data_IF_928586749738
#
_entry.id   IF_928586749738
#
_cell.length_a   1.000
_cell.length_b   1.000
_cell.length_c   1.000
_cell.angle_alpha   90.00
_cell.angle_beta   90.00
_cell.angle_gamma   90.00
#
_symmetry.space_group_name_H-M   'P 1'
#
loop_
_entity.id
_entity.type
_entity.pdbx_description
1 polymer ?
#
# COMPACT_ATOMS: atom_id res chain seq x y z
N UNK A 1 31.37 -14.49 -14.95
CA UNK A 1 30.26 -14.34 -16.05
C UNK A 1 30.26 -15.33 -16.97
N UNK A 2 29.11 -16.17 -16.77
CA UNK A 2 29.29 -17.50 -17.54
C UNK A 2 28.06 -17.16 -18.43
N UNK A 3 28.45 -17.43 -19.61
CA UNK A 3 27.82 -17.23 -21.20
C UNK A 3 26.50 -17.56 -21.44
N UNK A 4 25.60 -17.92 -20.76
CA UNK A 4 24.03 -17.59 -20.81
C UNK A 4 23.59 -16.59 -20.51
N UNK A 5 24.14 -15.35 -20.59
CA UNK A 5 23.29 -13.91 -20.00
C UNK A 5 23.09 -13.19 -21.31
N UNK A 6 24.08 -13.79 -22.39
CA UNK A 6 24.06 -12.96 -23.92
C UNK A 6 22.46 -13.39 -24.77
N UNK A 7 21.81 -14.03 -24.81
CA UNK A 7 20.78 -15.00 -25.26
C UNK A 7 19.26 -13.57 -25.78
N UNK A 8 18.98 -12.86 -24.85
CA UNK A 8 18.52 -11.31 -25.58
C UNK A 8 18.80 -10.17 -25.36
N UNK A 9 19.55 -9.44 -26.54
CA UNK A 9 19.98 -8.44 -26.19
C UNK A 9 19.61 -7.12 -25.40
N UNK A 10 19.16 -7.00 -24.41
CA UNK A 10 18.62 -5.79 -23.39
C UNK A 10 19.09 -6.07 -22.27
N UNK A 11 20.46 -5.91 -21.85
CA UNK A 11 20.60 -5.80 -20.26
C UNK A 11 19.57 -5.66 -19.44
N UNK A 12 19.34 -6.09 -18.50
CA UNK A 12 18.17 -6.58 -17.38
C UNK A 12 18.17 -5.05 -16.28
N UNK A 13 16.92 -3.77 -16.69
CA UNK A 13 17.39 -2.38 -16.13
C UNK A 13 17.41 -3.21 -14.41
N UNK A 14 18.36 -2.03 -13.96
CA UNK A 14 18.61 -1.95 -12.45
C UNK A 14 17.82 -0.58 -11.72
N UNK A 15 17.96 -0.78 -10.40
CA UNK A 15 17.48 0.72 -9.97
C UNK A 15 18.19 1.48 -10.08
N UNK A 16 18.12 3.08 -10.53
CA UNK A 16 19.29 4.19 -11.02
C UNK A 16 20.09 3.96 -9.87
N UNK A 17 19.08 4.19 -8.12
CA UNK A 17 19.48 5.10 -6.88
C UNK A 17 18.78 3.60 -6.24
N UNK A 18 19.96 3.34 -4.92
CA UNK A 18 19.28 3.46 -3.45
C UNK A 18 17.87 3.71 -3.04
N UNK A 19 18.03 4.87 -3.08
CA UNK A 19 16.71 5.81 -2.88
C UNK A 19 15.63 5.43 -3.60
N UNK A 20 15.76 5.45 -4.86
CA UNK A 20 15.17 4.59 -5.87
C UNK A 20 14.50 3.53 -5.42
N UNK A 21 14.91 2.24 -5.32
CA UNK A 21 14.79 1.10 -4.60
C UNK A 21 13.84 1.17 -3.39
N UNK A 22 14.45 1.81 -2.57
CA UNK A 22 13.81 2.12 -1.05
C UNK A 22 12.30 2.86 -1.14
N UNK A 23 12.31 3.87 -2.16
CA UNK A 23 11.15 4.95 -1.88
C UNK A 23 9.54 3.59 -2.91
N UNK A 24 10.19 2.99 -3.77
CA UNK A 24 9.70 2.43 -4.39
C UNK A 24 9.00 1.39 -4.14
N UNK A 25 9.91 0.26 -2.92
CA UNK A 25 9.54 -0.45 -2.18
C UNK A 25 8.55 -0.17 -1.23
N UNK A 26 8.85 0.83 -0.54
CA UNK A 26 7.60 1.57 0.30
C UNK A 26 6.65 2.10 -0.10
N UNK A 27 6.53 2.60 -1.48
CA UNK A 27 5.34 2.87 -2.48
C UNK A 27 4.40 1.48 -3.05
N UNK A 28 5.15 0.43 -2.72
CA UNK A 28 4.40 -0.96 -3.29
C UNK A 28 3.76 -1.87 -2.09
N UNK A 29 4.44 -1.40 -0.45
CA UNK A 29 3.94 -1.82 0.65
C UNK A 29 2.71 -0.93 1.21
N UNK A 30 3.23 0.35 0.69
CA UNK A 30 2.03 1.60 1.25
C UNK A 30 1.13 1.77 0.47
N UNK A 31 0.39 0.92 0.54
CA UNK A 31 -1.07 1.05 -0.32
C UNK A 31 -2.24 1.80 0.30
N UNK A 32 -3.50 1.53 -0.13
CA UNK A 32 -4.73 2.24 0.26
C UNK A 32 -5.21 0.99 1.58
N UNK A 33 -4.84 -0.15 1.52
CA UNK A 33 -5.22 -1.01 2.99
C UNK A 33 -4.48 -0.47 4.02
N UNK A 34 -3.68 0.42 3.77
CA UNK A 34 -2.79 0.86 5.27
C UNK A 34 -3.49 1.76 6.01
N UNK A 35 -4.34 2.86 4.92
CA UNK A 35 -4.94 3.83 5.06
C UNK A 35 -6.61 4.22 5.82
N UNK A 36 -7.40 2.26 5.35
CA UNK A 36 -8.39 2.19 5.54
C UNK A 36 -8.39 0.81 6.56
N UNK A 37 -7.46 -0.19 5.91
CA UNK A 37 -7.72 -1.64 6.71
C UNK A 37 -6.99 -1.45 8.13
N UNK A 38 -5.98 -0.81 8.06
CA UNK A 38 -4.81 -1.00 9.20
C UNK A 38 -5.84 0.05 10.61
N UNK A 39 -6.58 0.78 10.70
CA UNK A 39 -7.24 1.62 11.57
C UNK A 39 -8.45 0.96 11.75
N UNK A 40 -8.99 0.46 10.64
CA UNK A 40 -10.09 -0.72 11.17
C UNK A 40 -10.18 -1.96 11.73
N UNK A 41 -8.86 -2.57 11.36
CA UNK A 41 -8.66 -4.46 12.09
C UNK A 41 -7.72 -3.71 13.32
N UNK A 42 -7.30 -2.47 13.38
CA UNK A 42 -7.09 -2.02 14.72
C UNK A 42 -8.03 -1.96 15.93
N UNK A 43 -8.73 -0.81 15.62
CA UNK A 43 -10.66 -0.92 16.48
C UNK A 43 -10.77 -2.56 16.90
N UNK A 44 -11.00 -2.64 15.68
CA UNK A 44 -11.64 -4.19 15.91
C UNK A 44 -10.89 -5.57 16.93
N UNK A 45 -9.59 -4.76 16.83
CA UNK A 45 -9.01 -6.05 17.74
C UNK A 45 -7.71 -5.45 19.04
N UNK A 46 -8.40 -4.78 19.83
CA UNK A 46 -8.28 -4.27 21.06
C UNK A 46 -7.03 -3.09 21.04
N UNK A 47 -7.09 -2.40 19.70
CA UNK A 47 -6.64 -1.11 19.81
C UNK A 47 -4.72 -1.41 20.10
N UNK A 48 -4.28 -0.70 21.03
CA UNK A 48 -2.53 -0.75 21.18
C UNK A 48 -1.91 -2.14 21.13
N UNK A 49 -2.78 -3.31 21.47
CA UNK A 49 -2.54 -4.46 21.45
C UNK A 49 -2.42 -5.25 20.20
N UNK A 50 -3.10 -4.76 19.20
CA UNK A 50 -3.26 -5.01 17.64
C UNK A 50 -1.75 -4.93 17.57
N UNK A 51 -1.55 -3.05 17.61
CA UNK A 51 -0.55 -2.16 17.27
C UNK A 51 0.91 -3.24 17.82
N UNK A 52 0.85 -3.74 18.80
CA UNK A 52 1.81 -4.17 19.59
C UNK A 52 2.10 -5.63 18.84
N UNK A 53 1.29 -6.23 18.89
CA UNK A 53 0.93 -7.84 18.29
C UNK A 53 1.92 -7.89 16.64
N UNK A 54 1.45 -6.89 16.09
CA UNK A 54 1.57 -6.22 14.39
C UNK A 54 3.26 -5.95 14.45
N UNK A 55 3.58 -5.08 15.34
CA UNK A 55 4.80 -4.63 15.72
C UNK A 55 5.94 -5.75 15.61
N UNK A 56 5.92 -6.36 16.51
CA UNK A 56 6.32 -7.67 16.99
C UNK A 56 6.03 -8.89 15.76
N UNK A 57 5.59 -8.55 15.02
CA UNK A 57 5.49 -9.90 13.84
C UNK A 57 5.94 -9.35 12.62
N UNK A 58 5.91 -8.39 12.49
CA UNK A 58 6.77 -7.27 11.57
C UNK A 58 8.18 -7.57 11.93
N UNK A 59 8.31 -7.47 12.79
CA UNK A 59 10.18 -7.29 13.00
C UNK A 59 10.56 -8.91 12.85
N UNK A 60 9.88 -10.12 13.76
CA UNK A 60 9.77 -11.28 14.43
C UNK A 60 10.21 -12.21 12.67
N UNK A 61 8.66 -11.99 12.02
CA UNK A 61 8.30 -13.03 10.43
C UNK A 61 8.60 -11.98 9.09
N UNK A 62 8.38 -10.85 9.51
CA UNK A 62 7.77 -10.12 7.92
C UNK A 62 9.44 -9.80 7.36
N UNK A 63 9.93 -8.85 8.24
CA UNK A 63 11.09 -8.49 8.06
C UNK A 63 12.47 -8.96 7.52
N UNK A 64 13.00 -10.45 8.29
CA UNK A 64 13.46 -11.80 7.93
C UNK A 64 12.96 -12.31 6.85
N UNK A 65 11.53 -12.74 6.36
CA UNK A 65 11.02 -13.82 5.42
C UNK A 65 11.14 -12.31 4.18
N UNK A 66 11.32 -10.79 4.44
CA UNK A 66 11.27 -10.03 3.06
C UNK A 66 12.88 -10.24 2.76
N UNK A 67 13.74 -10.13 3.65
CA UNK A 67 15.48 -10.02 3.30
C UNK A 67 15.43 -11.45 2.96
N UNK A 68 15.18 -12.70 2.93
CA UNK A 68 15.55 -14.18 2.38
C UNK A 68 14.60 -13.60 1.01
N UNK A 69 13.59 -13.43 0.69
CA UNK A 69 12.73 -13.17 -0.49
C UNK A 69 13.44 -11.93 -1.67
N UNK A 70 13.99 -10.92 -1.18
CA UNK A 70 14.90 -10.09 -1.86
C UNK A 70 16.40 -10.50 -2.19
N UNK A 71 17.15 -11.40 -0.95
CA UNK A 71 18.38 -11.61 -1.40
C UNK A 71 18.26 -13.11 -2.40
N UNK A 72 17.09 -13.80 -1.94
CA UNK A 72 16.75 -14.60 -3.22
C UNK A 72 16.75 -14.05 -4.77
N UNK A 73 15.66 -12.81 -4.57
CA UNK A 73 15.72 -12.59 -6.18
C UNK A 73 16.44 -11.42 -6.78
N UNK A 74 17.17 -11.06 -6.20
CA UNK A 74 19.15 -10.49 -6.13
C UNK A 74 20.03 -11.55 -6.73
N UNK A 75 20.16 -12.72 -6.04
CA UNK A 75 21.00 -13.83 -6.53
C UNK A 75 20.26 -14.29 -7.88
N UNK A 76 18.80 -14.41 -8.28
CA UNK A 76 18.87 -14.89 -9.43
C UNK A 76 18.40 -13.49 -10.68
N UNK A 77 18.48 -12.63 -10.59
CA UNK A 77 18.28 -11.46 -11.43
C UNK A 77 17.68 -11.99 -13.00
N UNK A 78 15.82 -12.52 -11.84
CA UNK A 78 15.18 -12.83 -13.26
C UNK A 78 13.81 -13.18 -12.64
N UNK A 79 13.01 -13.03 -13.02
CA UNK A 79 11.56 -13.13 -12.64
C UNK A 79 11.05 -14.50 -11.67
N UNK A 80 10.29 -14.26 -10.97
CA UNK A 80 9.81 -15.30 -9.41
C UNK A 80 9.48 -16.64 -10.68
N UNK A 81 9.11 -16.91 -11.88
CA UNK A 81 8.64 -18.52 -12.25
C UNK A 81 10.46 -18.59 -13.09
N UNK A 82 11.34 -17.64 -13.60
CA UNK A 82 12.80 -18.71 -14.17
C UNK A 82 13.20 -18.62 -12.65
N UNK A 83 13.01 -17.77 -11.31
CA UNK A 83 14.45 -17.76 -10.22
C UNK A 83 13.45 -19.37 -9.75
N UNK A 84 12.60 -20.06 -9.83
CA UNK A 84 11.86 -21.05 -9.17
C UNK A 84 12.57 -22.02 -9.87
N UNK A 85 12.61 -22.31 -11.50
CA UNK A 85 13.01 -23.02 -12.54
C UNK A 85 14.37 -23.64 -12.09
N UNK A 86 15.23 -22.35 -11.98
CA UNK A 86 16.75 -22.43 -11.79
C UNK A 86 16.68 -23.51 -10.19
N UNK A 87 16.50 -22.97 -9.32
CA UNK A 87 16.61 -23.87 -7.92
C UNK A 87 16.10 -25.45 -7.93
N UNK A 88 14.36 -25.44 -8.36
CA UNK A 88 13.98 -26.65 -8.28
C UNK A 88 13.25 -27.46 -9.51
N UNK A 89 14.27 -27.46 -10.82
CA UNK A 89 13.74 -27.81 -12.07
C UNK A 89 12.75 -28.09 -12.39
N UNK A 90 12.22 -28.95 -12.75
CA UNK A 90 10.82 -29.49 -13.28
C UNK A 90 9.72 -29.27 -11.89
N UNK A 91 9.81 -29.17 -10.84
CA UNK A 91 9.28 -28.91 -9.71
C UNK A 91 9.34 -26.98 -9.60
N UNK A 92 10.30 -26.64 -10.35
CA UNK A 92 9.86 -25.29 -9.99
C UNK A 92 8.83 -24.10 -10.98
N UNK A 93 8.23 -25.40 -11.69
CA UNK A 93 6.99 -24.55 -12.50
C UNK A 93 5.66 -24.56 -11.09
N UNK A 94 6.02 -24.53 -10.29
CA UNK A 94 4.94 -23.49 -9.37
C UNK A 94 5.18 -21.65 -9.26
N UNK A 95 6.58 -21.66 -9.93
CA UNK A 95 6.71 -19.79 -9.88
C UNK A 95 5.33 -19.81 -10.68
N UNK A 96 4.62 -20.16 -11.37
CA UNK A 96 3.41 -19.85 -12.36
C UNK A 96 2.35 -19.34 -11.22
N UNK A 97 2.30 -19.81 -10.07
CA UNK A 97 1.22 -18.80 -9.48
C UNK A 97 1.59 -17.13 -8.95
N UNK A 98 2.96 -16.92 -8.63
CA UNK A 98 2.96 -15.81 -8.42
C UNK A 98 2.97 -14.23 -9.46
N UNK A 99 2.52 -14.86 -10.90
CA UNK A 99 1.82 -13.60 -11.40
C UNK A 99 0.37 -13.69 -11.36
N UNK A 100 -0.35 -14.92 -11.21
CA UNK A 100 -1.46 -14.66 -11.09
C UNK A 100 -2.03 -13.57 -9.71
N UNK A 101 -1.63 -14.12 -8.64
CA UNK A 101 -2.11 -13.49 -7.48
C UNK A 101 -2.20 -12.25 -7.47
N UNK A 102 -0.67 -11.05 -7.81
CA UNK A 102 -0.83 -9.73 -8.34
C UNK A 102 -1.88 -9.40 -9.19
N UNK A 103 -2.03 -10.53 -10.38
CA UNK A 103 -3.28 -9.87 -11.72
C UNK A 103 -4.49 -10.01 -10.71
N UNK A 104 -4.96 -11.04 -10.00
CA UNK A 104 -6.24 -10.96 -9.18
C UNK A 104 -6.53 -9.36 -8.57
N UNK A 105 -5.59 -9.25 -7.46
CA UNK A 105 -5.02 -8.54 -6.38
C UNK A 105 -5.26 -6.77 -7.75
N UNK A 106 -5.02 -6.35 -8.84
CA UNK A 106 -4.48 -5.49 -9.70
C UNK A 106 -5.79 -5.00 -10.01
N UNK A 107 -6.71 -6.24 -10.09
CA UNK A 107 -8.29 -6.19 -11.10
C UNK A 107 -8.96 -5.60 -9.97
N UNK A 108 -9.53 -5.82 -8.71
CA UNK A 108 -9.97 -5.07 -7.66
C UNK A 108 -9.61 -4.04 -7.39
N UNK A 109 -8.17 -3.58 -7.04
CA UNK A 109 -7.47 -3.07 -6.52
C UNK A 109 -7.16 -1.51 -7.03
N UNK A 110 -7.10 -1.52 -8.37
CA UNK A 110 -7.64 -0.37 -9.75
C UNK A 110 -9.02 -0.10 -9.62
N UNK A 111 -10.20 -0.48 -9.28
CA UNK A 111 -11.31 -0.22 -8.96
C UNK A 111 -11.39 0.61 -7.67
N UNK A 112 -10.73 0.64 -6.89
CA UNK A 112 -10.64 1.40 -5.20
C UNK A 112 -9.66 2.50 -5.62
N UNK A 113 -8.48 2.56 -6.13
CA UNK A 113 -7.75 3.50 -6.76
C UNK A 113 -8.49 4.61 -7.89
N UNK A 114 -9.48 4.09 -8.60
CA UNK A 114 -10.46 4.73 -9.23
C UNK A 114 -11.44 5.54 -8.26
N UNK A 115 -12.11 5.38 -7.02
CA UNK A 115 -12.58 6.11 -6.26
C UNK A 115 -12.24 6.87 -5.55
N UNK A 116 -10.67 6.72 -5.61
CA UNK A 116 -9.67 7.63 -4.53
C UNK A 116 -9.22 9.04 -5.52
N UNK A 117 -8.95 8.44 -6.69
CA UNK A 117 -8.70 9.78 -7.79
C UNK A 117 -10.06 10.30 -7.96
N UNK A 118 -11.04 9.73 -8.26
CA UNK A 118 -12.47 10.62 -8.56
C UNK A 118 -12.72 11.51 -7.18
N UNK A 119 -12.77 11.12 -5.49
CA UNK A 119 -12.94 11.67 -4.69
C UNK A 119 -12.32 13.10 -4.77
N UNK A 120 -10.54 12.65 -4.95
CA UNK A 120 -9.51 13.74 -5.21
C UNK A 120 -9.96 14.71 -5.53
N UNK A 121 -10.99 14.29 -7.45
CA UNK A 121 -11.36 15.12 -7.95
C UNK A 121 -12.43 16.37 -7.80
N UNK A 122 -13.14 15.45 -6.71
CA UNK A 122 -14.75 15.93 -6.60
C UNK A 122 -14.06 16.77 -5.46
N UNK A 123 -13.48 16.44 -4.54
CA UNK A 123 -12.83 17.58 -3.48
C UNK A 123 -12.35 18.76 -4.28
N UNK A 124 -12.44 18.97 -5.20
CA UNK A 124 -12.08 20.15 -6.09
C UNK A 124 -12.91 21.12 -6.25
N UNK A 125 -14.13 20.65 -6.99
CA UNK A 125 -15.50 20.71 -7.50
C UNK A 125 -16.59 20.56 -6.78
N UNK A 126 -16.94 19.41 -6.16
CA UNK A 126 -17.96 18.81 -5.34
C UNK A 126 -17.83 18.64 -4.01
N UNK A 127 -16.92 19.08 -3.49
CA UNK A 127 -16.74 18.66 -1.76
C UNK A 127 -17.46 19.21 -0.80
N UNK A 128 -18.51 20.40 -0.94
CA UNK A 128 -19.96 20.80 -0.12
C UNK A 128 -20.50 19.22 -0.41
N UNK A 129 -20.65 18.78 -1.71
CA UNK A 129 -22.02 18.26 -2.24
C UNK A 129 -21.89 16.96 -1.66
N UNK A 130 -20.61 16.30 -1.88
CA UNK A 130 -20.70 14.87 -0.64
C UNK A 130 -20.29 14.74 0.51
N UNK A 131 -19.79 16.07 1.12
CA UNK A 131 -19.67 16.21 2.34
C UNK A 131 -20.92 16.15 3.01
N UNK A 132 -21.61 16.71 2.60
CA UNK A 132 -23.37 17.19 2.94
C UNK A 132 -24.15 15.66 3.00
N UNK A 133 -23.79 14.80 2.18
CA UNK A 133 -24.83 13.52 1.96
C UNK A 133 -24.00 13.05 1.82
N UNK A 134 -22.68 11.87 2.45
CA UNK A 134 -21.49 11.02 1.91
C UNK A 134 -22.43 9.97 1.39
N UNK A 135 -23.28 9.31 2.16
CA UNK A 135 -23.56 7.56 1.89
C UNK A 135 -24.28 7.93 0.40
N UNK A 136 -25.50 8.85 0.17
CA UNK A 136 -26.23 8.74 -0.71
C UNK A 136 -24.98 9.53 -2.07
N UNK A 137 -24.41 10.27 -2.00
CA UNK A 137 -23.40 10.44 -3.34
C UNK A 137 -22.68 8.99 -3.23
N UNK A 138 -22.00 8.58 -2.34
CA UNK A 138 -21.12 7.07 -2.70
C UNK A 138 -21.99 6.18 -2.69
N UNK A 139 -22.92 5.74 -2.56
CA UNK A 139 -24.05 5.03 -3.31
C UNK A 139 -24.07 5.43 -5.23
N UNK A 140 -24.75 6.54 -4.96
CA UNK A 140 -24.93 7.03 -6.09
C UNK A 140 -23.59 7.11 -7.24
N UNK A 141 -22.63 7.32 -6.89
CA UNK A 141 -21.26 6.97 -7.42
C UNK A 141 -21.07 5.72 -7.99
N UNK A 142 -20.78 5.08 -7.13
CA UNK A 142 -20.72 3.59 -7.00
C UNK A 142 -21.65 2.54 -8.05
N UNK A 143 -23.00 3.18 -7.97
CA UNK A 143 -23.72 2.42 -8.88
C UNK A 143 -23.92 2.73 -10.25
N UNK A 144 -23.25 3.98 -10.52
CA UNK A 144 -22.99 4.51 -11.56
C UNK A 144 -22.33 3.94 -12.37
N UNK A 145 -21.94 2.13 -12.99
CA UNK A 145 -21.14 1.65 -13.67
C UNK A 145 -20.44 2.32 -14.40
N UNK A 146 -20.96 3.59 -15.67
CA UNK A 146 -20.37 4.05 -16.87
C UNK A 146 -19.05 4.75 -15.81
N UNK A 147 -19.93 5.75 -14.78
CA UNK A 147 -18.71 6.46 -14.00
C UNK A 147 -17.28 5.78 -13.87
N UNK A 148 -17.34 4.57 -13.16
CA UNK A 148 -16.35 3.72 -12.30
C UNK A 148 -16.02 3.26 -13.44
N UNK A 149 -16.17 2.31 -14.66
CA UNK A 149 -15.62 2.12 -16.00
C UNK A 149 -14.82 3.05 -16.34
N UNK A 150 -15.27 4.80 -16.76
CA UNK A 150 -14.35 5.67 -16.91
C UNK A 150 -12.87 5.87 -16.13
N UNK A 151 -13.51 6.04 -14.78
CA UNK A 151 -12.33 6.10 -13.56
C UNK A 151 -11.14 5.44 -13.80
N UNK A 152 -12.10 3.84 -13.66
CA UNK A 152 -11.11 2.84 -13.96
C UNK A 152 -9.76 2.49 -14.91
N UNK A 153 -10.75 2.95 -16.35
CA UNK A 153 -9.43 3.08 -17.22
C UNK A 153 -8.83 4.20 -17.60
N UNK A 154 -9.51 5.07 -16.94
CA UNK A 154 -8.51 6.70 -16.62
C UNK A 154 -7.25 5.82 -15.50
N UNK A 155 -7.56 5.24 -14.62
CA UNK A 155 -6.47 5.30 -13.50
C UNK A 155 -5.81 4.23 -14.22
N UNK A 156 -5.89 2.91 -14.91
CA UNK A 156 -5.00 2.25 -15.84
C UNK A 156 -4.36 2.91 -16.50
N UNK A 157 -4.94 3.91 -17.48
CA UNK A 157 -3.97 4.30 -18.26
C UNK A 157 -2.64 5.17 -17.35
N UNK A 158 -2.83 5.86 -16.50
CA UNK A 158 -2.21 6.52 -15.64
C UNK A 158 -0.64 5.42 -15.09
N UNK A 159 -1.48 4.10 -14.24
CA UNK A 159 -0.26 3.14 -13.87
C UNK A 159 0.24 2.33 -15.42
N UNK A 160 -0.13 2.24 -16.12
CA UNK A 160 0.59 1.64 -17.62
C UNK A 160 1.78 2.73 -18.15
N UNK A 161 1.08 3.82 -18.25
CA UNK A 161 2.20 4.97 -18.56
C UNK A 161 3.21 5.28 -17.89
N UNK A 162 3.30 5.09 -16.47
CA UNK A 162 4.14 5.09 -15.72
C UNK A 162 5.26 3.57 -15.57
N UNK A 163 4.45 2.74 -15.81
CA UNK A 163 5.33 1.13 -15.91
C UNK A 163 5.67 0.81 -17.61
N UNK A 164 5.23 1.54 -18.82
CA UNK A 164 5.81 1.78 -19.93
C UNK A 164 7.01 2.42 -19.76
N UNK A 165 7.48 3.40 -19.06
CA UNK A 165 8.65 3.79 -18.93
C UNK A 165 9.54 3.23 -18.19
N UNK A 166 9.47 2.02 -17.65
CA UNK A 166 10.82 0.80 -16.82
C UNK A 166 10.66 1.45 -15.63
N UNK A 167 11.29 0.90 -15.41
CA UNK A 167 12.40 1.07 -13.29
C UNK A 167 12.58 2.35 -13.24
N UNK A 168 13.44 2.71 -14.04
CA UNK A 168 14.55 3.94 -13.90
C UNK A 168 13.57 5.24 -13.93
N UNK A 169 13.06 5.31 -15.55
CA UNK A 169 12.49 6.34 -15.76
C UNK A 169 11.00 6.98 -15.13
N UNK A 170 10.39 5.32 -15.37
CA UNK A 170 8.89 5.54 -15.11
C UNK A 170 8.65 5.32 -13.15
N UNK A 171 9.13 4.28 -12.73
CA UNK A 171 8.40 3.43 -11.25
C UNK A 171 9.48 4.13 -10.16
N UNK A 172 10.43 4.24 -10.64
CA UNK A 172 11.27 5.39 -9.81
C UNK A 172 11.30 6.84 -9.91
N UNK A 173 11.10 6.89 -10.55
CA UNK A 173 11.06 8.37 -10.64
C UNK A 173 9.67 9.19 -9.76
N UNK A 174 8.70 8.27 -10.36
CA UNK A 174 7.08 8.61 -9.81
C UNK A 174 7.14 8.70 -8.29
N UNK A 175 7.98 7.30 -7.50
CA UNK A 175 7.72 7.10 -6.24
C UNK A 175 8.72 7.90 -5.42
N UNK A 176 9.98 8.51 -6.27
CA UNK A 176 11.05 9.36 -5.57
C UNK A 176 10.06 10.88 -5.54
N UNK A 177 8.71 10.96 -6.01
CA UNK A 177 8.01 12.31 -5.92
C UNK A 177 6.73 11.89 -5.22
N UNK A 178 6.44 10.86 -5.29
CA UNK A 178 4.77 10.73 -4.45
C UNK A 178 4.98 10.00 -3.28
N UNK A 179 6.11 9.45 -2.45
CA UNK A 179 6.65 8.61 -1.85
C UNK A 179 6.59 10.11 -0.16
N UNK A 180 7.46 10.98 -0.83
CA UNK A 180 7.63 11.82 0.00
C UNK A 180 6.14 13.03 0.32
N UNK A 181 5.59 13.05 -0.68
CA UNK A 181 4.63 13.88 -0.24
C UNK A 181 3.55 13.31 0.23
N UNK A 182 3.52 12.22 -0.47
CA UNK A 182 2.42 11.02 0.79
C UNK A 182 2.03 11.58 2.38
N UNK A 183 3.85 11.04 2.90
CA UNK A 183 4.15 10.96 3.99
C UNK A 183 4.09 12.73 4.83
N UNK A 184 4.29 13.58 3.67
CA UNK A 184 4.17 15.23 4.19
C UNK A 184 2.66 15.34 4.61
N UNK A 185 1.97 15.13 3.78
CA UNK A 185 0.52 15.48 3.66
C UNK A 185 0.24 14.63 4.94
N UNK A 186 0.17 12.83 4.97
CA UNK A 186 -0.34 12.01 5.81
C UNK A 186 0.34 12.98 7.55
N UNK A 187 1.36 13.67 7.58
CA UNK A 187 1.66 14.24 8.82
C UNK A 187 1.27 15.64 9.08
N UNK A 188 0.57 16.73 8.32
CA UNK A 188 -0.01 17.46 8.08
C UNK A 188 -1.45 17.31 8.76
N UNK A 189 -2.10 16.33 8.09
CA UNK A 189 -3.47 15.62 8.32
C UNK A 189 -3.40 15.22 9.71
N UNK A 190 -2.30 14.75 10.56
CA UNK A 190 -2.26 13.93 11.74
C UNK A 190 -1.87 15.21 12.68
N UNK A 191 -1.19 16.37 12.74
CA UNK A 191 -1.32 17.30 13.18
C UNK A 191 -2.34 17.83 13.56
N UNK A 192 -3.40 18.20 12.33
CA UNK A 192 -4.37 18.11 11.93
C UNK A 192 -5.82 17.79 13.00
N UNK A 193 -5.65 16.50 13.11
CA UNK A 193 -6.78 15.54 13.75
C UNK A 193 -6.05 16.06 15.40
N UNK A 194 -4.42 15.94 15.77
CA UNK A 194 -4.78 16.06 16.94
C UNK A 194 -4.74 17.11 17.53
N UNK A 195 -5.54 18.30 16.60
CA UNK A 195 -6.31 19.39 17.39
C UNK A 195 -7.82 19.35 18.04
N UNK A 196 -8.10 18.36 17.24
CA UNK A 196 -9.66 18.35 17.43
C UNK A 196 -10.25 18.10 18.43
N UNK A 197 -11.22 18.90 18.78
CA UNK A 197 -12.08 18.83 20.49
C UNK A 197 -12.62 17.19 20.65
N UNK A 198 -12.25 16.34 21.68
CA UNK A 198 -12.61 15.51 22.45
C UNK A 198 -11.41 14.38 21.82
N UNK A 199 -10.54 14.59 21.25
CA UNK A 199 -9.79 13.30 20.94
C UNK A 199 -9.60 12.69 21.44
N UNK A 200 -8.96 12.48 22.74
CA UNK A 200 -8.10 11.61 24.16
C UNK A 200 -8.86 10.74 23.88
N UNK A 201 -10.34 10.54 24.29
CA UNK A 201 -11.27 8.88 24.17
C UNK A 201 -10.36 8.46 22.94
N UNK A 202 -10.32 8.64 21.35
CA UNK A 202 -10.41 8.15 20.11
C UNK A 202 -8.54 7.70 20.39
N UNK A 203 -7.76 8.47 20.82
CA UNK A 203 -5.87 8.17 21.14
C UNK A 203 -6.06 7.14 22.64
N UNK A 204 -6.36 7.45 23.35
CA UNK A 204 -7.07 6.14 24.27
C UNK A 204 -7.19 4.56 24.01
N UNK A 205 -8.30 4.65 23.09
CA UNK A 205 -8.93 3.50 22.41
C UNK A 205 -7.73 3.09 21.57
N UNK A 206 -6.94 3.99 20.89
CA UNK A 206 -5.94 3.99 19.72
C UNK A 206 -4.65 2.86 20.51
N UNK A 207 -4.25 3.68 21.52
CA UNK A 207 -2.78 3.78 21.88
C UNK A 207 -2.91 2.47 23.06
N UNK A 208 -3.71 2.78 23.68
CA UNK A 208 -3.60 1.68 24.79
C UNK A 208 -4.12 0.32 24.88
N UNK A 209 -2.94 -0.41 24.89
CA UNK A 209 -3.18 -2.12 24.76
C UNK A 209 -4.39 -2.59 25.83
N UNK A 210 -4.91 -3.40 25.43
CA UNK A 210 -6.39 -4.23 26.35
C UNK A 210 -5.24 -5.51 25.93
N UNK A 211 -4.62 -5.76 27.49
CA UNK A 211 -3.69 -6.74 27.90
C UNK A 211 -4.53 -8.55 27.72
N UNK A 212 -6.18 -7.86 27.61
CA UNK A 212 -6.48 -9.65 27.62
C UNK A 212 -6.91 -10.04 26.23
N UNK A 213 -6.62 -9.11 25.27
CA UNK A 213 -6.84 -9.42 23.70
C UNK A 213 -5.52 -10.07 23.56
N UNK A 214 -4.47 -10.19 24.28
CA UNK A 214 -2.77 -10.77 23.94
C UNK A 214 -2.90 -11.98 23.93
N UNK A 215 -3.90 -12.78 25.01
CA UNK A 215 -4.00 -13.66 25.32
C UNK A 215 -4.82 -14.45 24.12
N UNK A 216 -5.81 -13.65 23.03
CA UNK A 216 -6.40 -14.36 21.64
C UNK A 216 -5.50 -14.52 20.72
N UNK A 217 -5.33 -15.99 20.70
CA UNK A 217 -4.85 -16.67 19.54
C UNK A 217 -5.51 -15.42 18.00
N UNK A 218 -6.52 -14.86 18.27
CA UNK A 218 -7.11 -14.08 16.74
C UNK A 218 -6.20 -12.88 16.76
N UNK A 219 -6.00 -12.45 17.17
CA UNK A 219 -5.27 -11.26 17.49
C UNK A 219 -3.96 -11.40 16.68
N UNK A 220 -3.07 -12.35 17.35
CA UNK A 220 -1.72 -12.53 16.68
C UNK A 220 -2.14 -13.04 15.31
N UNK A 221 -3.31 -13.92 15.14
CA UNK A 221 -3.35 -14.71 13.45
C UNK A 221 -3.67 -12.68 12.24
N UNK A 222 -4.57 -12.04 12.87
CA UNK A 222 -4.93 -11.08 12.17
C UNK A 222 -3.82 -9.97 12.02
N UNK A 223 -2.76 -9.85 13.11
CA UNK A 223 -2.23 -9.24 13.13
C UNK A 223 -0.82 -9.74 12.14
N UNK A 224 -0.68 -10.91 12.16
CA UNK A 224 -0.01 -11.94 11.43
C UNK A 224 -0.08 -11.73 10.05
N UNK A 225 -1.72 -11.75 9.51
CA UNK A 225 -2.21 -11.46 8.11
C UNK A 225 -1.69 -9.87 7.64
N UNK A 226 -1.72 -8.51 8.35
CA UNK A 226 -1.48 -7.76 8.49
C UNK A 226 -0.13 -7.24 8.38
N UNK A 227 0.74 -8.01 8.89
CA UNK A 227 2.43 -7.60 9.10
C UNK A 227 2.87 -8.29 7.45
N UNK A 228 2.68 -8.94 6.89
CA UNK A 228 2.64 -10.36 5.85
C UNK A 228 2.08 -9.12 4.58
N UNK A 229 1.21 -8.65 5.03
CA UNK A 229 0.40 -8.00 3.81
C UNK A 229 0.66 -6.64 3.61
N UNK A 230 1.17 -5.86 4.83
CA UNK A 230 1.69 -4.75 4.56
C UNK A 230 3.17 -4.40 3.75
N UNK A 231 3.57 -5.56 3.69
CA UNK A 231 5.50 -5.02 3.43
C UNK A 231 5.59 -5.80 1.77
N UNK A 232 4.17 -6.65 1.07
CA UNK A 232 3.92 -7.27 0.28
C UNK A 232 4.68 -8.63 0.02
N UNK A 233 4.99 -9.09 1.16
CA UNK A 233 5.76 -10.32 1.36
C UNK A 233 4.93 -11.76 0.63
N UNK A 234 5.46 -12.81 -0.26
CA UNK A 234 4.93 -13.60 -0.74
C UNK A 234 4.09 -14.11 -2.40
N UNK A 235 3.50 -12.67 -2.38
CA UNK A 235 2.33 -12.63 -4.07
C UNK A 235 4.41 -12.35 -4.60
N UNK A 236 4.97 -12.84 -4.24
CA UNK A 236 6.44 -12.27 -5.24
C UNK A 236 7.00 -10.60 -5.68
N UNK A 237 6.17 -9.55 -4.96
CA UNK A 237 6.36 -8.33 -5.12
C UNK A 237 8.37 -7.83 -4.61
N UNK A 238 8.15 -8.23 -3.46
CA UNK A 238 10.02 -8.49 -3.14
C UNK A 238 10.75 -9.03 -3.98
N UNK A 239 10.22 -10.19 -4.79
CA UNK A 239 11.17 -10.57 -5.45
C UNK A 239 11.36 -9.80 -6.99
N UNK A 240 10.50 -9.20 -7.73
CA UNK A 240 10.47 -8.67 -8.71
C UNK A 240 10.94 -7.27 -8.33
N UNK A 241 11.04 -6.68 -6.96
CA UNK A 241 11.57 -5.63 -7.15
C UNK A 241 13.15 -5.40 -6.50
N UNK A 242 13.35 -6.94 -6.05
CA UNK A 242 15.09 -7.31 -5.48
C UNK A 242 15.63 -7.73 -6.83
N UNK A 243 14.85 -8.49 -7.73
CA UNK A 243 15.49 -8.88 -8.67
C UNK A 243 16.15 -7.72 -9.56
N UNK A 244 15.97 -6.32 -9.59
CA UNK A 244 16.31 -4.86 -10.15
C UNK A 244 17.81 -4.50 -9.19
N UNK A 245 17.82 -5.35 -8.19
CA UNK A 245 18.91 -4.71 -7.48
C UNK A 245 20.48 -4.92 -7.44
N UNK A 246 21.51 -4.08 -7.96
CA UNK A 246 22.80 -3.92 -7.73
C UNK A 246 23.56 -5.39 -7.03
N UNK A 247 24.69 -5.96 -7.00
CA UNK A 247 24.96 -7.04 -6.35
C UNK A 247 25.60 -6.86 -5.00
N UNK A 248 25.93 -4.98 -4.93
CA UNK A 248 26.75 -4.27 -3.93
C UNK A 248 25.73 -3.91 -2.99
N UNK A 249 24.32 -4.11 -3.22
CA UNK A 249 23.24 -3.34 -2.34
C UNK A 249 22.93 -4.09 -1.07
N UNK A 250 23.25 -3.06 -0.01
CA UNK A 250 22.75 -3.36 1.27
C UNK A 250 20.95 -3.57 1.89
N UNK A 251 21.28 -5.09 1.46
CA UNK A 251 19.50 -6.06 1.56
C UNK A 251 19.12 -5.45 3.34
N UNK A 252 19.70 -5.83 3.89
CA UNK A 252 19.75 -5.69 5.38
C UNK A 252 18.94 -4.53 5.94
N UNK A 253 19.84 -3.73 5.52
CA UNK A 253 19.78 -2.11 6.01
C UNK A 253 18.51 -1.21 5.01
N UNK A 254 18.58 -1.89 3.66
CA UNK A 254 17.57 -1.16 2.74
C UNK A 254 15.98 -1.70 3.06
N UNK A 255 15.64 -2.53 3.23
CA UNK A 255 14.44 -3.12 3.24
C UNK A 255 14.36 -3.21 4.69
N UNK A 256 15.28 -3.04 6.09
CA UNK A 256 14.74 -2.58 7.25
C UNK A 256 14.10 -1.30 7.18
N UNK A 257 14.86 -0.14 6.60
CA UNK A 257 14.55 1.14 6.31
C UNK A 257 13.09 0.98 5.75
N UNK A 258 12.31 0.64 4.34
CA UNK A 258 11.19 0.16 3.68
C UNK A 258 10.33 -0.51 5.08
N UNK A 259 10.82 -1.48 6.01
CA UNK A 259 9.95 -2.06 6.86
C UNK A 259 9.64 -0.96 8.01
N UNK A 260 10.35 -0.16 8.25
CA UNK A 260 10.11 0.76 9.46
C UNK A 260 9.18 1.70 8.55
N UNK A 261 9.60 2.42 7.76
CA UNK A 261 8.67 3.74 6.94
C UNK A 261 7.15 3.11 6.99
N UNK A 262 7.06 1.56 6.64
CA UNK A 262 5.83 0.92 6.42
C UNK A 262 4.55 1.14 7.73
N UNK A 263 5.47 0.44 8.93
CA UNK A 263 4.79 0.60 10.35
C UNK A 263 4.54 1.91 10.64
N UNK A 264 5.72 2.38 10.65
CA UNK A 264 5.46 4.12 10.86
C UNK A 264 4.43 4.55 10.34
N UNK A 265 4.16 4.45 8.45
CA UNK A 265 3.08 5.03 8.07
C UNK A 265 1.48 4.50 8.28
N UNK A 266 1.51 2.90 9.09
CA UNK A 266 0.58 2.46 9.14
C UNK A 266 -0.27 3.13 10.73
N UNK A 267 0.98 3.12 11.36
CA UNK A 267 0.72 3.93 12.38
C UNK A 267 -0.01 5.20 12.12
N UNK A 268 0.73 6.14 11.72
CA UNK A 268 0.27 7.45 11.71
C UNK A 268 -1.13 7.27 10.61
N UNK A 269 -1.13 6.59 9.80
CA UNK A 269 -2.81 6.48 9.26
C UNK A 269 -3.80 5.75 10.63
N UNK A 270 -3.55 5.08 11.05
CA UNK A 270 -4.18 4.58 12.65
C UNK A 270 -4.80 6.01 13.36
N UNK A 271 -3.41 6.90 13.69
CA UNK A 271 -3.88 7.99 14.90
C UNK A 271 -4.61 8.94 13.74
N UNK A 272 -4.59 9.36 12.66
CA UNK A 272 -5.25 9.86 11.10
C UNK A 272 -6.80 9.79 11.62
N UNK A 273 -7.09 8.33 11.40
CA UNK A 273 -8.39 8.04 11.55
C UNK A 273 -9.13 7.48 12.11
N UNK A 274 -8.54 6.47 13.33
CA UNK A 274 -9.25 5.97 14.45
C UNK A 274 -9.75 7.26 15.41
N UNK A 275 -8.94 8.31 15.95
CA UNK A 275 -9.28 9.12 16.90
C UNK A 275 -10.09 10.12 16.17
N UNK A 276 -10.16 10.69 15.29
CA UNK A 276 -11.14 11.23 14.26
C UNK A 276 -12.59 10.93 14.38
N UNK A 277 -12.44 8.97 13.71
CA UNK A 277 -13.90 8.87 14.05
C UNK A 277 -14.55 8.31 15.44
N UNK A 278 -13.56 8.25 16.75
CA UNK A 278 -14.26 8.04 17.88
C UNK A 278 -14.66 9.58 18.13
N UNK A 279 -13.80 10.56 18.07
CA UNK A 279 -14.65 11.88 18.86
C UNK A 279 -15.70 12.21 17.87
N UNK A 280 -16.00 11.74 16.89
CA UNK A 280 -17.03 12.39 16.22
C UNK A 280 -18.74 10.80 16.79
N UNK A 281 -18.27 9.69 17.23
CA UNK A 281 -19.44 8.94 17.90
C UNK A 281 -19.33 7.83 16.71
N UNK A 282 -18.93 8.12 15.38
CA UNK A 282 -18.80 7.32 14.11
C UNK A 282 -18.53 5.60 14.26
N UNK A 283 -19.17 5.24 13.32
CA UNK A 283 -18.83 3.62 12.90
C UNK A 283 -17.10 3.09 12.33
N UNK A 284 -16.50 2.73 12.82
CA UNK A 284 -15.42 2.37 12.29
C UNK A 284 -15.49 1.06 11.80
N UNK A 285 -16.58 0.69 11.64
CA UNK A 285 -16.35 -1.11 11.30
C UNK A 285 -17.13 -1.00 9.88
N UNK A 286 -17.16 -0.32 8.81
CA UNK A 286 -17.77 0.45 8.00
C UNK A 286 -16.63 -0.06 6.30
N UNK A 287 -15.46 -1.02 6.45
CA UNK A 287 -14.34 -1.36 5.71
C UNK A 287 -14.03 -0.24 4.84
N UNK A 288 -14.49 -0.53 3.42
CA UNK A 288 -13.95 0.72 2.59
C UNK A 288 -15.01 1.85 2.91
N UNK A 289 -16.22 1.81 2.92
CA UNK A 289 -17.34 2.97 3.20
C UNK A 289 -16.41 3.93 4.45
N UNK A 290 -15.54 3.25 5.59
CA UNK A 290 -15.01 4.23 6.16
C UNK A 290 -14.52 5.50 5.37
N UNK A 291 -13.84 4.75 4.34
CA UNK A 291 -12.90 6.48 3.25
C UNK A 291 -13.66 7.27 2.66
N UNK A 292 -15.13 6.80 2.10
CA UNK A 292 -15.57 7.60 1.03
C UNK A 292 -17.35 7.88 2.00
N UNK A 293 -17.90 7.45 3.25
CA UNK A 293 -18.40 7.95 3.98
C UNK A 293 -18.03 8.49 5.10
N UNK A 294 -17.51 8.18 6.21
CA UNK A 294 -17.33 8.32 7.39
C UNK A 294 -16.65 9.74 7.70
N UNK A 295 -15.03 9.49 6.88
CA UNK A 295 -14.53 10.60 7.05
C UNK A 295 -14.75 12.11 5.92
N UNK A 296 -15.42 11.86 4.73
CA UNK A 296 -16.58 12.73 4.43
C UNK A 296 -17.18 13.78 5.43
N UNK A 297 -17.88 12.77 6.39
CA UNK A 297 -18.84 13.76 7.30
C UNK A 297 -18.08 14.36 8.71
N UNK A 298 -16.70 13.75 8.92
CA UNK A 298 -15.65 14.08 9.75
C UNK A 298 -15.19 15.44 9.44
N UNK A 299 -14.51 15.68 7.97
CA UNK A 299 -14.45 16.45 7.26
C UNK A 299 -15.17 17.91 7.10
N UNK A 300 -16.42 17.85 6.54
CA UNK A 300 -17.44 18.78 6.79
C UNK A 300 -17.55 19.52 8.22
N UNK A 301 -16.92 18.88 9.45
CA UNK A 301 -17.31 19.64 10.81
C UNK A 301 -15.68 19.97 11.10
N UNK A 302 -14.68 20.02 10.49
CA UNK A 302 -13.97 20.89 9.97
C UNK A 302 -13.52 22.17 9.72
N UNK A 303 -13.26 23.09 9.47
CA UNK A 303 -12.64 24.20 9.40
C UNK A 303 -11.59 23.93 7.81
N UNK A 304 -11.59 24.81 6.18
CA UNK A 304 -11.34 24.17 5.24
C UNK A 304 -11.78 22.88 4.88
N UNK A 305 -13.39 22.32 5.16
CA UNK A 305 -13.35 21.20 5.22
C UNK A 305 -12.53 20.44 3.37
N UNK A 306 -12.99 21.30 2.52
CA UNK A 306 -12.63 21.07 1.26
C UNK A 306 -11.34 20.83 1.01
N UNK A 307 -10.21 21.81 1.57
CA UNK A 307 -8.43 21.74 1.85
C UNK A 307 -8.11 20.06 2.12
N UNK A 308 -8.98 19.94 3.33
CA UNK A 308 -8.70 18.46 4.47
C UNK A 308 -9.20 17.61 3.28
N UNK A 309 -10.58 17.45 2.88
CA UNK A 309 -10.88 16.10 2.08
C UNK A 309 -9.70 16.28 0.97
N UNK A 310 -9.46 17.09 -0.16
CA UNK A 310 -8.59 17.07 -1.23
C UNK A 310 -7.61 16.50 -0.48
N UNK A 311 -6.57 16.80 0.44
CA UNK A 311 -4.93 16.72 0.93
C UNK A 311 -5.25 15.23 1.17
N UNK A 312 -6.58 14.90 2.01
CA UNK A 312 -6.43 12.93 2.90
C UNK A 312 -6.97 12.40 1.52
N UNK A 313 -7.53 12.52 0.17
CA UNK A 313 -7.57 11.86 -0.65
C UNK A 313 -6.66 11.69 -1.87
N UNK A 314 -5.86 12.93 -1.71
CA UNK A 314 -4.71 13.39 -2.51
C UNK A 314 -3.48 12.22 -2.01
N UNK A 315 -3.43 12.06 -0.55
CA UNK A 315 -2.44 11.32 0.00
C UNK A 315 -2.63 10.22 -0.45
N UNK A 316 -3.86 9.71 -0.20
CA UNK A 316 -4.36 7.84 -0.93
C UNK A 316 -4.18 8.15 -2.46
N UNK A 317 -4.21 9.06 -2.98
CA UNK A 317 -4.10 8.47 -4.32
C UNK A 317 -2.65 8.26 -4.40
N UNK A 318 -1.91 8.81 -3.64
CA UNK A 318 0.25 8.80 -3.95
C UNK A 318 -0.05 7.66 -3.79
N UNK A 319 -0.30 7.14 -2.62
CA UNK A 319 -0.22 5.57 -2.31
C UNK A 319 -0.71 4.96 -3.30
N UNK A 320 -1.71 5.11 -3.05
CA UNK A 320 -2.90 4.25 -4.00
C UNK A 320 -2.49 3.89 -5.59
N UNK A 321 -1.86 4.96 -6.52
CA UNK A 321 -1.26 4.59 -7.55
C UNK A 321 0.51 4.37 -7.24
N UNK A 322 0.60 4.19 -6.23
CA UNK A 322 2.73 4.09 -5.70
C UNK A 322 2.47 2.12 -6.10
N UNK A 323 1.08 1.65 -4.97
CA UNK A 323 1.40 0.88 -4.93
C UNK A 323 0.44 0.19 -6.05
N UNK A 324 -0.62 0.50 -6.75
CA UNK A 324 -0.93 -0.41 -8.42
C UNK A 324 0.17 -0.27 -9.07
N UNK A 325 0.88 0.59 -9.25
CA UNK A 325 2.23 0.82 -10.11
C UNK A 325 3.01 -0.43 -9.41
N UNK A 326 3.29 -0.70 -8.18
CA UNK A 326 4.28 -1.89 -8.27
C UNK A 326 3.65 -3.48 -8.53
N UNK A 327 2.16 -3.46 -8.18
CA UNK A 327 1.66 -4.79 -8.38
C UNK A 327 1.22 -5.14 -9.98
N UNK A 328 1.27 -4.48 -10.74
CA UNK A 328 1.29 -4.36 -11.93
C UNK A 328 2.84 -4.85 -12.94
N UNK A 329 3.91 -3.72 -11.62
CA UNK A 329 5.01 -3.93 -12.71
C UNK A 329 5.66 -5.46 -11.98
N UNK A 330 5.31 -5.92 -10.62
CA UNK A 330 5.17 -7.50 -10.19
C UNK A 330 4.62 -8.60 -11.75
N UNK A 331 3.69 -8.47 -11.95
CA UNK A 331 2.88 -8.97 -13.26
C UNK A 331 3.74 -8.76 -14.19
N UNK A 332 4.18 -7.76 -14.60
CA UNK A 332 5.02 -7.73 -16.31
C UNK A 332 5.98 -8.37 -15.82
N UNK A 333 6.94 -8.28 -14.89
CA UNK A 333 8.57 -8.51 -14.57
C UNK A 333 8.13 -10.23 -14.72
N UNK A 334 7.43 -10.73 -14.22
CA UNK A 334 6.84 -12.29 -13.84
C UNK A 334 7.01 -12.71 -15.06
N UNK A 335 5.36 -12.49 -16.04
CA UNK A 335 5.54 -13.23 -17.33
C UNK A 335 6.47 -12.30 -18.33
N UNK A 336 7.22 -11.45 -18.50
CA UNK A 336 8.35 -11.32 -19.41
C UNK A 336 9.38 -11.93 -19.01
N UNK A 337 9.69 -12.52 -18.01
CA UNK A 337 10.84 -13.44 -17.35
C UNK A 337 10.27 -14.96 -17.83
N UNK A 338 8.98 -14.68 -17.63
CA UNK A 338 8.92 -16.47 -18.21
C UNK A 338 8.58 -17.04 -19.35
N UNK A 339 7.88 -16.09 -20.22
CA UNK A 339 7.77 -16.54 -21.48
C UNK A 339 8.89 -16.29 -22.53
N UNK A 340 9.97 -15.98 -22.18
CA UNK A 340 11.26 -15.89 -22.87
C UNK A 340 11.03 -13.89 -23.21
#
# INVERSE_FOLDING_TARGET
MSEQNMQNGQEREVWGSRLGFILSTIGMAFGLGAIWRFPYVTAESGGGAFVLAFTILTIVIALPAGWAEIAFARKMRNGPIVAFQKVLGKKGRIGWIFPFVPLGLNMYYLVVVSWTLAYTCFSLYSGDAFMANPVGFFEGFTNNRWAIFGWTILTLIIVAIVCLKGIQKGVEKFCKFCIPLHYIILFALLIRVMTLPGIEEGLMMFAKPDMGMLLDPSLWARAAGMALFAVGLGPAALMAYGSYLPEKSDIPMDFLTVAWWNLFGCIISGLVVVPAVVAFGLDLQSGPSLTYVTLPFIFDQMPLSGLIAFLFFFAMLLGGLSAAIGILENTVTTFSGGLG
#
